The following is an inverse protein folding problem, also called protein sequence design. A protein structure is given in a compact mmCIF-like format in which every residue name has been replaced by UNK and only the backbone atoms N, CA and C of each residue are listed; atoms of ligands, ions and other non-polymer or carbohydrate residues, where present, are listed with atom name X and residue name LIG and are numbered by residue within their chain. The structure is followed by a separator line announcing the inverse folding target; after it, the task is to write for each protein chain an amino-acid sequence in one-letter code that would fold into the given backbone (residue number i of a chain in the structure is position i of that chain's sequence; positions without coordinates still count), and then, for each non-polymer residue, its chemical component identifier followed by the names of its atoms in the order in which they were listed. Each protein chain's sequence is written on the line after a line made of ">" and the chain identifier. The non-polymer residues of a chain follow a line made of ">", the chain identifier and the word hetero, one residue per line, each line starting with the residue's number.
data_IF_222210168283
#
_entry.id   IF_222210168283
#
_cell.length_a   1.000
_cell.length_b   1.000
_cell.length_c   1.000
_cell.angle_alpha   90.00
_cell.angle_beta   90.00
_cell.angle_gamma   90.00
#
_symmetry.space_group_name_H-M   'P 1'
#
loop_
_entity.id
_entity.type
_entity.pdbx_description
1 polymer ?
#
# COMPACT_ATOMS: atom_id res chain seq x y z
N UNK A 1 -77.27 7.70 44.31
CA UNK A 1 -76.01 6.85 44.76
C UNK A 1 -76.11 5.79 43.94
N UNK A 2 -75.55 6.03 42.99
CA UNK A 2 -75.32 4.90 41.58
C UNK A 2 -73.62 4.26 42.35
N UNK A 3 -73.52 3.13 42.37
CA UNK A 3 -72.35 2.28 42.82
C UNK A 3 -72.16 2.34 41.34
N UNK A 4 -70.75 2.78 40.68
CA UNK A 4 -69.87 2.38 39.71
C UNK A 4 -69.61 0.94 40.01
N UNK A 5 -69.74 0.07 39.14
CA UNK A 5 -69.28 -1.13 39.38
C UNK A 5 -67.81 -1.14 38.26
N UNK A 6 -66.97 -1.28 38.78
CA UNK A 6 -65.58 -1.34 37.55
C UNK A 6 -65.89 -2.35 37.57
N UNK A 7 -65.72 -2.36 35.78
CA UNK A 7 -65.46 -3.69 34.88
C UNK A 7 -64.30 -4.47 35.19
N UNK A 8 -64.29 -5.78 35.04
CA UNK A 8 -63.36 -6.14 35.86
C UNK A 8 -62.13 -7.20 34.18
N UNK A 9 -61.55 -6.10 34.06
CA UNK A 9 -60.53 -6.75 32.64
C UNK A 9 -59.39 -4.98 32.51
N UNK A 10 -59.22 -5.03 33.85
CA UNK A 10 -58.13 -4.07 33.82
C UNK A 10 -57.00 -4.03 34.93
N UNK A 11 -56.16 -4.84 34.34
CA UNK A 11 -54.95 -5.61 35.10
C UNK A 11 -54.16 -3.83 35.81
N UNK A 12 -54.30 -4.48 36.98
CA UNK A 12 -53.89 -2.50 37.75
C UNK A 12 -52.56 -2.12 37.26
N UNK A 13 -52.61 -0.80 36.51
CA UNK A 13 -51.58 0.23 36.06
C UNK A 13 -50.34 -0.57 36.85
N UNK A 14 -50.17 -0.76 38.55
CA UNK A 14 -49.22 -0.69 39.26
C UNK A 14 -48.70 -2.54 38.89
N UNK A 15 -49.40 -3.78 38.52
CA UNK A 15 -49.36 -4.64 38.13
C UNK A 15 -48.04 -4.89 36.88
N UNK A 16 -48.39 -3.79 35.86
CA UNK A 16 -47.59 -4.02 34.69
C UNK A 16 -46.23 -3.53 34.90
N UNK A 17 -45.88 -2.82 36.06
CA UNK A 17 -44.78 -2.22 36.06
C UNK A 17 -43.34 -3.07 36.38
N UNK A 18 -43.22 -4.46 37.20
CA UNK A 18 -42.58 -5.32 36.92
C UNK A 18 -42.40 -5.38 35.50
N UNK A 19 -43.41 -5.81 34.49
CA UNK A 19 -43.43 -6.14 33.23
C UNK A 19 -42.00 -4.94 32.49
N UNK A 20 -42.84 -3.91 32.67
CA UNK A 20 -42.04 -2.54 32.11
C UNK A 20 -40.58 -2.24 32.39
N UNK A 21 -40.35 -2.80 33.77
CA UNK A 21 -38.85 -2.84 34.68
C UNK A 21 -37.97 -3.89 34.13
N UNK A 22 -38.60 -5.24 33.36
CA UNK A 22 -38.05 -6.05 32.92
C UNK A 22 -38.10 -5.95 31.04
N UNK A 23 -38.56 -4.90 30.52
CA UNK A 23 -38.52 -4.57 29.46
C UNK A 23 -37.67 -3.64 29.06
N UNK A 24 -37.38 -2.66 29.83
CA UNK A 24 -36.12 -1.71 30.28
C UNK A 24 -34.76 -2.64 30.28
N UNK A 25 -34.63 -3.54 30.98
CA UNK A 25 -33.59 -4.47 31.53
C UNK A 25 -32.81 -4.68 30.44
N UNK A 26 -34.15 -5.81 29.59
CA UNK A 26 -33.68 -6.09 28.11
C UNK A 26 -33.02 -4.74 27.23
N UNK A 27 -33.80 -4.09 26.87
CA UNK A 27 -33.58 -2.55 26.35
C UNK A 27 -32.04 -2.18 26.51
N UNK A 28 -31.84 -1.86 27.76
CA UNK A 28 -30.37 -1.51 27.92
C UNK A 28 -29.25 -2.49 27.68
N UNK A 29 -29.66 -4.05 27.54
CA UNK A 29 -29.02 -4.91 27.39
C UNK A 29 -28.68 -5.02 25.76
N UNK A 30 -29.78 -4.94 25.16
CA UNK A 30 -29.44 -4.83 23.73
C UNK A 30 -28.81 -3.58 23.02
N UNK A 31 -28.98 -2.75 23.31
CA UNK A 31 -28.34 -1.18 23.25
C UNK A 31 -26.93 -1.59 23.91
N UNK A 32 -26.48 -2.00 25.17
CA UNK A 32 -25.48 -2.30 25.46
C UNK A 32 -24.16 -3.06 24.58
N UNK A 33 -25.04 -4.13 23.98
CA UNK A 33 -24.52 -5.07 22.99
C UNK A 33 -23.87 -4.50 21.46
N UNK A 34 -24.85 -3.97 20.95
CA UNK A 34 -24.53 -2.68 19.46
C UNK A 34 -23.83 -2.08 19.87
N UNK A 35 -23.30 -1.24 21.31
CA UNK A 35 -22.54 -0.21 21.88
C UNK A 35 -21.46 -1.13 21.45
N UNK A 36 -21.21 -2.32 22.29
CA UNK A 36 -20.04 -3.49 22.14
C UNK A 36 -19.56 -3.44 21.19
N UNK A 37 -20.81 -3.90 19.68
CA UNK A 37 -20.17 -4.04 18.26
C UNK A 37 -19.91 -3.07 18.14
N UNK A 38 -19.98 -1.92 18.44
CA UNK A 38 -19.23 -0.58 17.46
C UNK A 38 -18.44 -0.36 18.30
N UNK A 39 -17.80 -0.43 19.36
CA UNK A 39 -16.86 0.20 19.95
C UNK A 39 -15.85 -1.31 19.11
N UNK A 40 -16.09 -2.02 19.18
CA UNK A 40 -14.88 -3.01 18.52
C UNK A 40 -14.60 -2.73 16.96
N UNK A 41 -15.82 -2.48 16.40
CA UNK A 41 -15.62 -1.56 14.87
C UNK A 41 -14.82 -0.46 14.94
N UNK A 42 -15.11 0.65 15.90
CA UNK A 42 -14.66 1.41 15.99
C UNK A 42 -12.44 1.44 16.19
N UNK A 43 -12.47 0.56 16.51
CA UNK A 43 -11.10 -0.41 16.93
C UNK A 43 -10.17 -0.72 15.75
N UNK A 44 -11.01 -1.31 14.81
CA UNK A 44 -10.62 -1.94 13.94
C UNK A 44 -10.51 -0.68 12.27
N UNK A 45 -10.96 0.18 12.90
CA UNK A 45 -11.43 1.35 11.70
C UNK A 45 -9.77 2.46 12.31
N UNK A 46 -9.61 2.36 13.34
CA UNK A 46 -8.51 3.26 13.51
C UNK A 46 -7.28 2.47 13.42
N UNK A 47 -6.97 1.00 13.65
CA UNK A 47 -6.47 0.49 12.99
C UNK A 47 -5.80 0.25 11.20
N UNK A 48 -7.13 0.35 10.47
CA UNK A 48 -6.84 0.94 8.85
C UNK A 48 -6.70 2.08 8.89
N UNK A 49 -6.83 3.36 9.73
CA UNK A 49 -6.97 4.48 9.46
C UNK A 49 -4.91 4.76 9.73
N UNK A 50 -4.55 4.42 10.62
CA UNK A 50 -3.18 3.98 11.12
C UNK A 50 -2.31 3.43 9.84
N UNK A 51 -2.68 2.48 9.03
CA UNK A 51 -2.04 2.00 8.21
C UNK A 51 -2.15 3.20 7.20
N UNK A 52 -3.35 3.72 7.07
CA UNK A 52 -3.59 4.64 5.82
C UNK A 52 -2.07 6.01 5.57
N UNK A 53 -1.81 6.25 7.05
CA UNK A 53 -1.65 7.00 6.95
C UNK A 53 -0.50 6.95 7.09
N UNK A 54 0.84 5.27 7.41
CA UNK A 54 1.69 5.26 6.71
C UNK A 54 1.94 5.82 5.29
N UNK A 55 1.13 5.26 4.33
CA UNK A 55 1.31 5.00 3.54
C UNK A 55 0.93 6.20 2.39
N UNK A 56 0.60 7.51 3.51
CA UNK A 56 0.37 8.76 3.04
C UNK A 56 1.76 9.14 3.01
N UNK A 57 2.67 8.90 4.20
CA UNK A 57 3.84 9.00 4.62
C UNK A 57 5.11 8.60 3.71
N UNK A 58 4.87 7.62 3.07
CA UNK A 58 5.06 6.93 1.84
C UNK A 58 5.06 7.58 0.67
N UNK A 59 4.08 8.28 0.22
CA UNK A 59 3.83 8.47 -1.08
C UNK A 59 4.55 9.98 -0.98
N UNK A 60 4.60 11.41 0.72
CA UNK A 60 5.01 12.64 0.43
C UNK A 60 6.74 11.74 0.14
N UNK A 61 7.26 10.98 0.81
CA UNK A 61 8.76 10.40 0.76
C UNK A 61 8.79 10.50 -1.42
N UNK A 62 7.87 9.65 -1.75
CA UNK A 62 7.74 9.36 -3.25
C UNK A 62 7.86 10.25 -3.81
N UNK A 63 7.16 11.80 -3.71
CA UNK A 63 7.03 12.66 -4.34
C UNK A 63 8.11 13.68 -4.17
N UNK A 64 8.42 13.63 -3.27
CA UNK A 64 9.67 14.57 -3.01
C UNK A 64 11.09 13.94 -3.56
N UNK A 65 10.72 12.55 -4.13
CA UNK A 65 12.34 11.89 -4.98
C UNK A 65 11.51 12.31 -6.33
N UNK A 66 10.58 12.08 -6.81
CA UNK A 66 9.89 12.76 -8.28
C UNK A 66 10.00 13.89 -8.22
N UNK A 67 10.03 14.76 -7.38
CA UNK A 67 10.25 16.08 -7.74
C UNK A 67 11.94 16.50 -7.66
N UNK A 68 12.49 16.13 -7.08
CA UNK A 68 14.24 15.80 -7.09
C UNK A 68 14.81 15.36 -8.39
N UNK A 69 13.85 14.02 -9.16
CA UNK A 69 14.40 13.39 -10.51
C UNK A 69 14.24 14.39 -11.62
N UNK A 70 12.83 14.93 -10.97
CA UNK A 70 12.16 16.58 -12.32
C UNK A 70 13.00 17.48 -12.49
N UNK A 71 14.23 17.85 -11.21
CA UNK A 71 14.94 19.24 -11.21
C UNK A 71 16.40 18.23 -11.88
N UNK A 72 16.62 17.45 -11.78
CA UNK A 72 18.18 16.48 -12.58
C UNK A 72 17.41 16.54 -13.55
N UNK A 73 16.54 16.37 -13.88
CA UNK A 73 16.47 15.93 -15.74
C UNK A 73 16.18 17.34 -16.13
N UNK A 74 15.71 18.12 -15.97
CA UNK A 74 15.59 19.45 -16.74
C UNK A 74 16.96 20.34 -16.94
N UNK A 75 17.48 19.81 -15.31
CA UNK A 75 19.33 20.26 -15.73
C UNK A 75 20.09 19.62 -16.63
N UNK A 76 19.76 18.50 -16.80
CA UNK A 76 20.34 17.77 -17.92
C UNK A 76 19.77 18.23 -19.43
N UNK A 77 19.05 18.66 -19.49
CA UNK A 77 17.64 18.30 -20.63
C UNK A 77 18.72 20.32 -21.07
N UNK A 78 18.91 21.15 -20.45
CA UNK A 78 19.71 22.34 -20.62
C UNK A 78 21.12 22.30 -20.90
N UNK A 79 21.73 21.05 -20.08
CA UNK A 79 22.78 20.52 -20.63
C UNK A 79 22.78 20.34 -21.85
N UNK A 80 22.18 18.97 -22.37
CA UNK A 80 22.13 18.67 -23.43
C UNK A 80 21.46 19.69 -24.59
N UNK A 81 20.92 20.69 -24.68
CA UNK A 81 20.44 21.86 -25.24
C UNK A 81 21.69 22.05 -26.01
N UNK A 82 22.67 23.09 -24.67
CA UNK A 82 24.50 23.93 -24.46
C UNK A 82 25.26 22.79 -25.77
N UNK A 83 25.07 21.75 -24.86
CA UNK A 83 25.80 20.78 -26.00
C UNK A 83 25.53 20.38 -27.54
N UNK A 84 24.18 20.57 -27.49
CA UNK A 84 23.22 20.64 -29.22
C UNK A 84 23.92 21.81 -29.99
N UNK A 85 23.87 23.05 -29.05
CA UNK A 85 24.14 24.22 -29.84
C UNK A 85 25.55 23.89 -30.26
N UNK A 86 27.30 23.41 -29.55
CA UNK A 86 28.07 23.53 -29.66
C UNK A 86 28.32 22.94 -31.16
N UNK A 87 27.75 21.56 -30.38
CA UNK A 87 27.57 20.72 -32.31
C UNK A 87 26.94 21.36 -33.43
N UNK A 88 26.14 22.15 -33.18
CA UNK A 88 25.83 22.70 -34.50
C UNK A 88 27.00 23.55 -34.75
N UNK A 89 27.30 24.50 -33.92
CA UNK A 89 28.47 25.72 -34.30
C UNK A 89 29.80 24.82 -35.13
N UNK A 90 29.81 23.43 -34.65
CA UNK A 90 30.76 22.72 -34.86
C UNK A 90 31.31 22.13 -36.45
N UNK A 91 29.52 21.59 -36.96
CA UNK A 91 28.92 21.15 -37.71
C UNK A 91 29.06 22.26 -39.07
N UNK A 92 28.64 23.50 -38.73
CA UNK A 92 28.82 24.44 -39.72
C UNK A 92 30.22 25.17 -40.11
N UNK A 93 31.18 25.40 -39.27
CA UNK A 93 32.33 25.30 -39.46
C UNK A 93 32.76 24.34 -40.23
N UNK A 94 32.48 22.77 -40.28
CA UNK A 94 32.47 21.81 -41.11
C UNK A 94 32.41 21.89 -42.70
N UNK A 95 31.32 22.09 -42.61
CA UNK A 95 30.60 22.63 -44.00
C UNK A 95 31.42 23.88 -44.66
N UNK A 96 31.31 24.85 -43.95
CA UNK A 96 32.87 25.95 -44.24
C UNK A 96 34.19 25.47 -44.93
N UNK A 97 34.45 24.63 -44.42
CA UNK A 97 35.55 24.32 -44.93
C UNK A 97 35.86 23.36 -45.62
N UNK A 98 34.78 22.20 -45.75
CA UNK A 98 34.25 21.53 -47.02
C UNK A 98 34.22 21.94 -48.27
N UNK A 99 33.64 23.37 -47.99
CA UNK A 99 33.18 24.44 -49.10
C UNK A 99 34.77 24.83 -49.86
N UNK A 100 35.42 25.76 -48.84
CA UNK A 100 36.36 26.03 -49.03
C UNK A 100 37.62 25.32 -50.02
N UNK A 101 37.77 24.06 -49.58
CA UNK A 101 38.44 22.83 -50.50
C UNK A 101 37.98 22.64 -51.33
N UNK A 102 36.54 22.40 -51.46
CA UNK A 102 36.08 22.46 -52.78
C UNK A 102 36.14 23.20 -53.90
N UNK A 103 35.97 24.62 -53.50
CA UNK A 103 36.75 26.15 -54.28
C UNK A 103 38.67 25.29 -54.96
N UNK A 104 39.55 25.54 -53.21
CA UNK A 104 40.64 24.65 -53.80
C UNK A 104 40.81 23.78 -55.04
N UNK A 105 40.16 22.53 -54.54
CA UNK A 105 40.07 21.93 -56.04
C UNK A 105 39.38 22.53 -57.02
N UNK A 106 38.52 22.78 -57.28
CA UNK A 106 38.14 23.75 -58.45
C UNK A 106 39.51 24.68 -59.31
N UNK A 107 40.15 25.25 -58.25
CA UNK A 107 41.52 26.22 -58.99
C UNK A 107 42.35 25.51 -59.20
N UNK A 108 42.84 24.63 -58.50
CA UNK A 108 43.61 23.46 -58.78
C UNK A 108 43.56 23.03 -59.95
N UNK A 109 42.18 22.17 -60.22
CA UNK A 109 41.73 21.69 -61.84
C UNK A 109 42.16 22.70 -62.96
N UNK A 110 41.80 24.20 -62.68
CA UNK A 110 42.11 25.16 -63.92
C UNK A 110 43.56 25.60 -63.79
N UNK A 111 44.14 25.57 -63.00
CA UNK A 111 46.14 25.13 -62.86
C UNK A 111 46.58 24.05 -63.58
N UNK A 112 46.15 23.01 -63.35
CA UNK A 112 47.00 21.63 -63.98
C UNK A 112 45.93 22.06 -65.03
N UNK A 113 45.09 21.94 -65.70
CA UNK A 113 44.37 21.84 -67.65
C UNK A 113 45.38 23.17 -68.05
N UNK A 114 45.86 24.71 -67.28
CA UNK A 114 46.25 25.59 -67.98
C UNK A 114 47.93 24.75 -67.98
N UNK A 115 47.92 24.33 -67.14
CA UNK A 115 49.54 24.34 -67.36
C UNK A 115 49.63 22.51 -68.38
N UNK A 116 48.52 21.60 -68.83
CA UNK A 116 49.13 20.48 -69.88
C UNK A 116 48.88 21.56 -71.08
N UNK A 117 48.20 22.20 -71.48
CA UNK A 117 47.66 23.05 -72.66
C UNK A 117 48.95 23.66 -73.01
N UNK A 118 49.95 24.05 -71.68
CA UNK A 118 51.44 24.99 -72.03
C UNK A 118 52.45 23.83 -72.35
N UNK A 119 52.29 22.91 -71.79
CA UNK A 119 52.87 21.68 -72.31
C UNK A 119 52.96 21.34 -73.31
N UNK A 120 51.92 20.99 -73.76
CA UNK A 120 51.55 21.06 -75.33
C UNK A 120 52.27 21.41 -76.31
N UNK A 121 52.21 23.08 -75.95
CA UNK A 121 52.40 24.14 -76.94
C UNK A 121 53.95 23.91 -76.55
N UNK A 122 54.52 23.88 -75.74
CA UNK A 122 56.08 23.65 -75.82
C UNK A 122 56.71 22.30 -76.43
N UNK A 123 55.91 21.31 -76.77
CA UNK A 123 55.60 19.99 -77.99
C UNK A 123 55.44 20.10 -79.19
N UNK A 124 54.41 21.35 -79.68
CA UNK A 124 54.68 21.95 -80.50
C UNK A 124 55.55 22.52 -81.43
N UNK A 125 56.76 23.16 -80.36
CA UNK A 125 57.37 24.50 -80.90
C UNK A 125 58.29 23.73 -80.95
N UNK A 126 58.98 22.48 -80.17
CA UNK A 126 60.02 21.56 -80.03
C UNK A 126 59.88 20.68 -81.25
N UNK A 127 59.19 20.68 -81.59
CA UNK A 127 58.51 19.83 -83.09
C UNK A 127 59.18 20.51 -84.24
N UNK A 128 58.70 21.65 -84.27
CA UNK A 128 59.27 23.18 -85.00
C UNK A 128 60.59 23.19 -85.45
N UNK A 129 61.39 23.12 -84.09
CA UNK A 129 62.83 23.94 -83.97
C UNK A 129 63.09 21.89 -84.57
N UNK A 130 63.19 20.86 -84.22
CA UNK A 130 63.22 19.51 -84.79
C UNK A 130 63.16 19.71 -86.18
N UNK A 131 62.00 19.76 -86.80
CA UNK A 131 61.54 20.18 -88.52
C UNK A 131 62.97 21.20 -89.02
N UNK A 132 63.26 22.53 -88.49
CA UNK A 132 64.07 23.39 -88.79
C UNK A 132 65.24 22.43 -88.53
N UNK A 133 65.96 21.75 -87.55
CA UNK A 133 67.19 21.14 -87.25
C UNK A 133 67.48 20.02 -88.69
N UNK A 134 66.22 19.54 -88.78
CA UNK A 134 66.47 18.66 -90.05
C UNK A 134 66.61 19.25 -91.28
N UNK A 135 65.87 20.28 -91.80
CA UNK A 135 65.95 20.91 -92.89
C UNK A 135 67.37 21.50 -93.04
N UNK A 136 67.99 22.18 -91.46
CA UNK A 136 69.51 22.98 -91.59
C UNK A 136 70.47 21.92 -91.97
N UNK A 137 70.21 20.52 -91.29
CA UNK A 137 71.24 19.55 -91.80
C UNK A 137 71.55 18.81 -93.20
N UNK A 138 70.20 18.95 -93.74
CA UNK A 138 69.80 19.03 -95.00
C UNK A 138 70.53 19.55 -96.04
N UNK A 139 70.48 21.20 -95.51
CA UNK A 139 71.03 22.45 -96.30
C UNK A 139 72.57 22.04 -96.18
N UNK A 140 73.00 21.89 -95.01
CA UNK A 140 74.48 21.26 -94.64
C UNK A 140 75.25 20.31 -95.77
N UNK A 141 74.30 19.35 -95.52
CA UNK A 141 75.17 17.93 -96.18
C UNK A 141 75.21 18.73 -97.62
N UNK A 142 74.08 19.42 -98.16
CA UNK A 142 73.91 19.98 -99.30
C UNK A 142 75.25 20.52 -99.60
N UNK A 143 76.11 21.75 -99.04
CA UNK A 143 76.61 22.44 -98.85
C UNK A 143 77.76 21.82 -98.60
N UNK A 144 78.06 21.01 -97.95
CA UNK A 144 79.24 19.84 -97.79
C UNK A 144 79.43 19.41 -99.24
N UNK A 145 78.73 18.76 -99.44
CA UNK A 145 78.35 18.04 -100.94
C UNK A 145 79.33 19.05 -102.02
N UNK A 146 79.10 20.27 -102.06
CA UNK A 146 79.11 21.06 -103.09
C UNK A 146 80.69 21.89 -103.23
N UNK A 147 80.94 22.08 -101.24
CA UNK A 147 82.04 22.44 -100.87
C UNK A 147 83.23 21.25 -101.67
N UNK A 148 82.77 19.80 -101.82
CA UNK A 148 83.46 19.11 -101.64
C UNK A 148 83.91 18.92 -103.35
N UNK A 149 82.48 19.55 -104.88
CA UNK A 149 82.83 19.63 -105.92
C UNK A 149 83.79 21.03 -105.67
N UNK A 150 83.76 21.44 -105.66
CA UNK A 150 84.61 23.08 -105.86
C UNK A 150 86.18 23.02 -105.09
N UNK A 151 86.36 21.36 -104.88
CA UNK A 151 87.93 21.16 -104.34
C UNK A 151 88.27 21.97 -103.57
N UNK A 152 89.93 22.70 -103.88
CA UNK A 152 90.28 23.55 -103.08
C UNK A 152 89.92 25.05 -102.69
N UNK A 153 89.34 25.14 -103.84
CA UNK A 153 88.45 26.63 -103.36
C UNK A 153 87.39 26.38 -102.63
N UNK A 154 86.94 25.23 -101.98
CA UNK A 154 85.48 24.83 -101.18
C UNK A 154 85.81 24.30 -100.01
N UNK A 155 86.92 24.03 -99.67
CA UNK A 155 87.44 23.81 -98.07
C UNK A 155 87.32 24.41 -97.24
N UNK A 156 87.37 25.82 -97.25
CA UNK A 156 86.55 26.34 -96.14
C UNK A 156 85.31 26.62 -95.92
N UNK A 157 84.70 26.52 -96.93
CA UNK A 157 83.47 26.05 -96.95
C UNK A 157 82.81 24.96 -96.64
N UNK A 158 83.24 23.85 -96.71
CA UNK A 158 83.24 22.21 -96.18
C UNK A 158 83.41 22.13 -94.59
N UNK A 159 84.18 23.16 -93.70
CA UNK A 159 84.16 22.85 -92.32
C UNK A 159 83.45 23.88 -92.14
N UNK A 160 82.90 25.03 -92.63
CA UNK A 160 81.88 26.03 -91.43
C UNK A 160 80.62 25.13 -92.07
N UNK A 161 79.79 24.01 -93.27
CA UNK A 161 79.07 23.17 -93.62
C UNK A 161 79.01 22.05 -92.59
N UNK A 162 80.14 21.16 -92.22
CA UNK A 162 80.69 20.35 -91.27
C UNK A 162 79.53 20.55 -89.78
N UNK A 163 80.34 21.68 -89.26
CA UNK A 163 80.11 22.39 -88.24
C UNK A 163 78.28 22.48 -87.91
N UNK A 164 78.04 23.11 -89.11
CA UNK A 164 76.30 23.80 -88.92
C UNK A 164 75.48 22.19 -88.92
N UNK A 165 76.07 20.86 -89.92
CA UNK A 165 75.82 19.66 -89.73
C UNK A 165 75.75 19.25 -88.41
N UNK A 166 76.63 19.20 -87.70
CA UNK A 166 76.92 18.89 -86.00
C UNK A 166 75.73 19.74 -85.61
N UNK A 167 76.09 20.99 -85.89
CA UNK A 167 74.71 22.03 -84.28
C UNK A 167 73.59 21.32 -85.30
N UNK A 168 73.08 21.02 -86.32
CA UNK A 168 71.72 20.85 -86.56
C UNK A 168 71.89 19.23 -85.65
N UNK A 169 72.46 18.28 -85.54
CA UNK A 169 72.72 17.00 -85.24
C UNK A 169 72.33 17.59 -83.72
N UNK A 170 73.18 18.42 -82.62
CA UNK A 170 72.74 18.68 -81.38
C UNK A 170 71.20 19.53 -81.61
N UNK A 171 71.00 20.25 -82.21
CA UNK A 171 70.06 20.58 -81.61
C UNK A 171 68.74 19.89 -82.03
N UNK A 172 68.67 18.77 -83.08
CA UNK A 172 67.95 17.58 -82.55
C UNK A 172 67.53 16.67 -81.76
N UNK A 173 68.86 16.53 -81.19
CA UNK A 173 69.16 15.18 -79.87
C UNK A 173 68.48 16.44 -78.55
N UNK A 174 68.67 17.88 -78.53
CA UNK A 174 68.05 18.38 -77.77
C UNK A 174 66.80 18.92 -77.47
N UNK A 175 65.75 18.67 -79.07
CA UNK A 175 64.64 18.40 -79.42
C UNK A 175 63.92 17.16 -78.56
N UNK A 176 64.77 16.51 -79.04
CA UNK A 176 64.39 14.97 -78.63
C UNK A 176 64.23 14.47 -77.40
N UNK A 177 65.41 15.55 -76.06
CA UNK A 177 65.33 15.47 -74.92
C UNK A 177 64.38 16.14 -74.60
N UNK A 178 63.54 17.69 -75.46
CA UNK A 178 62.47 18.47 -74.46
C UNK A 178 61.66 17.68 -74.58
N UNK A 179 61.28 16.83 -75.80
CA UNK A 179 59.85 16.29 -76.13
C UNK A 179 59.47 14.82 -74.86
N UNK A 180 60.18 14.12 -74.85
CA UNK A 180 60.88 12.96 -73.84
C UNK A 180 60.04 14.19 -72.06
N UNK A 181 60.78 14.69 -72.14
CA UNK A 181 60.43 15.66 -70.77
C UNK A 181 59.22 16.27 -70.73
N UNK A 182 58.87 16.62 -72.01
CA UNK A 182 57.33 17.28 -71.82
C UNK A 182 56.13 15.91 -71.88
N UNK A 183 56.70 14.77 -72.57
CA UNK A 183 56.04 13.54 -72.21
C UNK A 183 55.51 13.01 -70.74
N UNK A 184 56.86 13.13 -69.86
CA UNK A 184 56.84 12.50 -68.66
C UNK A 184 56.18 13.63 -67.67
N UNK A 185 55.94 15.05 -68.02
CA UNK A 185 55.31 16.09 -67.74
C UNK A 185 53.82 15.74 -67.59
N UNK A 186 53.65 15.65 -69.15
CA UNK A 186 51.83 15.43 -69.15
C UNK A 186 51.44 14.40 -68.52
N UNK A 187 52.36 12.84 -68.62
CA UNK A 187 51.90 11.82 -67.75
C UNK A 187 51.54 12.29 -65.86
N UNK A 188 52.59 13.26 -65.82
CA UNK A 188 52.61 13.44 -64.13
C UNK A 188 50.94 14.56 -63.35
N UNK A 189 50.91 15.42 -64.91
CA UNK A 189 49.95 16.16 -64.96
C UNK A 189 48.44 15.45 -64.68
N UNK A 190 48.25 14.37 -65.55
CA UNK A 190 47.31 13.44 -65.98
C UNK A 190 47.28 12.28 -64.87
N UNK A 191 47.98 11.91 -63.89
CA UNK A 191 48.12 11.66 -62.45
C UNK A 191 47.40 12.61 -61.63
N UNK A 192 47.71 13.73 -61.53
CA UNK A 192 47.25 15.03 -60.50
C UNK A 192 46.41 14.99 -61.00
N UNK A 193 45.73 15.07 -62.03
CA UNK A 193 44.18 15.83 -62.40
C UNK A 193 43.41 14.61 -61.51
N UNK A 194 43.64 13.18 -61.96
CA UNK A 194 42.81 11.95 -61.49
C UNK A 194 42.62 11.80 -60.04
N UNK A 195 43.72 12.56 -58.99
CA UNK A 195 44.38 12.39 -57.49
C UNK A 195 43.04 13.64 -57.35
N UNK A 196 42.71 14.82 -57.88
CA UNK A 196 41.92 15.86 -57.71
C UNK A 196 40.71 15.49 -57.62
N UNK A 197 40.30 14.76 -59.19
CA UNK A 197 38.94 14.63 -59.57
C UNK A 197 38.72 13.75 -57.89
N UNK A 198 39.04 12.28 -57.52
CA UNK A 198 39.02 11.55 -56.58
C UNK A 198 39.02 12.51 -55.02
N UNK A 199 39.88 13.36 -55.24
CA UNK A 199 39.51 14.66 -54.01
C UNK A 199 38.36 15.14 -53.92
N UNK A 200 37.89 15.53 -54.85
CA UNK A 200 36.60 16.41 -55.36
C UNK A 200 35.24 15.53 -54.97
N UNK A 201 35.70 13.94 -55.81
CA UNK A 201 34.69 12.93 -55.03
C UNK A 201 34.11 12.90 -53.57
N UNK A 202 35.36 12.81 -52.86
CA UNK A 202 36.02 12.44 -51.42
C UNK A 202 34.86 13.81 -50.77
N UNK A 203 35.40 14.79 -51.06
CA UNK A 203 34.81 16.09 -50.25
C UNK A 203 33.29 16.31 -50.76
N UNK A 204 32.73 15.78 -51.99
CA UNK A 204 31.35 15.68 -51.87
C UNK A 204 30.42 14.82 -51.13
N UNK A 205 31.41 13.60 -50.76
CA UNK A 205 30.92 12.53 -50.35
C UNK A 205 30.58 13.15 -48.80
N UNK A 206 31.71 13.93 -48.11
CA UNK A 206 31.59 14.26 -46.95
C UNK A 206 31.09 15.43 -46.51
N UNK A 207 30.52 16.04 -47.33
CA UNK A 207 29.76 17.36 -47.55
C UNK A 207 28.15 16.60 -47.19
N UNK A 208 27.37 15.42 -48.01
CA UNK A 208 26.65 14.95 -47.67
C UNK A 208 26.51 14.00 -46.49
N UNK A 209 27.53 13.66 -46.09
CA UNK A 209 27.71 12.98 -44.68
C UNK A 209 27.61 14.23 -43.25
N UNK A 210 28.49 14.96 -43.97
CA UNK A 210 28.11 16.63 -42.18
C UNK A 210 26.51 16.71 -42.85
N UNK A 211 26.08 16.71 -43.87
CA UNK A 211 24.34 17.44 -43.65
C UNK A 211 23.44 16.56 -43.14
N UNK A 212 23.65 15.35 -43.14
CA UNK A 212 22.94 13.96 -42.55
C UNK A 212 23.25 14.13 -41.05
N UNK A 213 24.51 14.19 -40.41
CA UNK A 213 24.60 14.72 -39.39
C UNK A 213 24.00 15.54 -38.77
N UNK A 214 24.17 16.87 -39.53
CA UNK A 214 22.99 18.13 -39.19
C UNK A 214 21.96 18.13 -38.67
N UNK A 215 21.42 17.13 -39.66
CA UNK A 215 20.03 16.74 -40.03
C UNK A 215 19.49 15.87 -38.47
N UNK A 216 20.52 14.98 -38.44
CA UNK A 216 20.29 14.31 -36.90
C UNK A 216 20.75 14.92 -35.51
N UNK A 217 21.53 15.84 -35.53
CA UNK A 217 21.51 16.78 -34.32
C UNK A 217 20.12 17.97 -34.31
N UNK A 218 19.53 17.98 -35.24
CA UNK A 218 18.05 18.97 -34.87
C UNK A 218 17.50 18.09 -34.65
N UNK A 219 17.22 16.82 -35.14
CA UNK A 219 16.16 16.10 -34.56
C UNK A 219 16.09 15.58 -33.09
N UNK A 220 17.65 15.66 -32.76
CA UNK A 220 17.88 15.30 -30.93
C UNK A 220 17.73 16.52 -30.86
N UNK A 221 17.78 17.54 -30.75
CA UNK A 221 17.55 19.11 -30.07
C UNK A 221 15.90 19.07 -30.01
N UNK A 222 15.22 18.89 -30.78
CA UNK A 222 14.01 18.49 -30.87
C UNK A 222 13.05 17.85 -29.83
N UNK A 223 13.72 16.45 -30.01
CA UNK A 223 13.11 15.38 -28.77
C UNK A 223 13.50 16.07 -27.22
N UNK A 224 15.01 16.57 -27.21
CA UNK A 224 15.42 17.21 -25.94
C UNK A 224 14.09 17.88 -25.25
N UNK A 225 13.87 19.13 -26.51
CA UNK A 225 13.15 20.05 -25.92
C UNK A 225 11.58 19.72 -25.66
N UNK A 226 11.43 18.45 -26.37
CA UNK A 226 9.95 17.45 -25.86
C UNK A 226 10.24 17.24 -24.50
N UNK A 227 11.28 16.22 -24.41
CA UNK A 227 11.84 16.00 -22.79
C UNK A 227 11.54 16.99 -21.87
N UNK A 228 12.34 18.48 -21.93
CA UNK A 228 12.03 19.22 -21.11
C UNK A 228 10.71 19.62 -20.83
N UNK A 229 9.50 19.87 -21.73
CA UNK A 229 8.24 20.43 -21.69
C UNK A 229 7.36 18.80 -21.31
N UNK A 230 8.13 17.60 -20.91
CA UNK A 230 7.29 16.64 -20.39
C UNK A 230 7.72 16.59 -18.89
N UNK A 231 9.03 17.31 -18.59
CA UNK A 231 9.87 17.20 -16.89
C UNK A 231 8.78 18.33 -16.56
N UNK A 232 8.50 19.86 -16.90
CA UNK A 232 7.39 20.25 -16.76
C UNK A 232 6.13 20.29 -16.16
N UNK A 233 5.69 19.45 -16.88
CA UNK A 233 4.49 18.71 -17.08
C UNK A 233 4.24 17.60 -15.90
N UNK A 234 5.41 16.86 -15.38
CA UNK A 234 5.37 16.56 -14.30
C UNK A 234 5.86 17.28 -12.96
N UNK A 235 6.78 18.26 -13.13
CA UNK A 235 6.16 18.96 -12.55
C UNK A 235 5.20 19.26 -11.61
N UNK A 236 4.42 19.84 -12.95
CA UNK A 236 3.09 20.43 -12.61
C UNK A 236 2.08 19.03 -11.47
N UNK A 237 2.15 18.28 -12.17
CA UNK A 237 1.43 16.92 -11.57
C UNK A 237 2.12 16.56 -10.16
N UNK A 238 3.04 17.23 -10.16
CA UNK A 238 3.51 16.45 -8.59
C UNK A 238 3.73 17.34 -7.47
N UNK A 239 3.34 18.94 -7.76
CA UNK A 239 2.84 19.68 -7.23
C UNK A 239 1.24 19.62 -6.28
N UNK A 240 0.59 18.93 -8.21
CA UNK A 240 -1.34 18.93 -7.64
C UNK A 240 -1.18 17.55 -6.54
N UNK A 241 -0.43 16.78 -6.91
CA UNK A 241 -0.42 15.58 -5.63
C UNK A 241 -0.35 15.88 -4.46
N UNK A 242 0.59 16.79 -4.42
CA UNK A 242 0.88 16.85 -2.99
C UNK A 242 0.11 17.82 -2.53
N UNK A 243 -0.82 18.45 -3.05
CA UNK A 243 -1.54 19.03 -2.50
C UNK A 243 -2.95 18.46 -2.73
N UNK A 244 -2.94 17.27 -2.53
CA UNK A 244 -4.25 16.19 -2.80
C UNK A 244 -3.76 15.68 -1.26
N UNK A 245 -2.19 14.96 -0.89
CA UNK A 245 -1.96 14.64 0.03
C UNK A 245 -1.94 15.14 1.18
N UNK A 246 -1.26 16.58 0.91
CA UNK A 246 -1.86 17.57 2.30
C UNK A 246 -3.62 17.72 2.62
N UNK A 247 -4.24 17.41 1.74
CA UNK A 247 -6.09 17.48 2.14
C UNK A 247 -6.03 15.90 2.46
N UNK A 248 -5.64 14.90 1.88
CA UNK A 248 -5.91 13.55 2.68
C UNK A 248 -5.41 12.90 4.11
N UNK A 249 -4.38 14.22 4.14
CA UNK A 249 -3.82 14.35 5.74
C UNK A 249 -4.62 15.15 6.58
N UNK A 250 -5.35 15.92 5.97
CA UNK A 250 -6.08 16.95 7.05
C UNK A 250 -7.05 15.93 6.76
N UNK A 251 -7.83 15.13 6.14
CA UNK A 251 -9.37 14.14 6.47
C UNK A 251 -8.66 13.10 7.90
N UNK A 252 -7.08 12.80 7.50
CA UNK A 252 -7.25 11.79 8.53
C UNK A 252 -7.19 12.52 10.26
N UNK A 253 -6.51 13.79 10.38
CA UNK A 253 -6.20 13.69 11.74
C UNK A 253 -7.92 14.02 11.89
N UNK A 254 -8.73 14.64 11.33
CA UNK A 254 -10.20 14.92 11.41
C UNK A 254 -10.53 13.79 11.69
N UNK A 255 -10.69 12.77 11.34
CA UNK A 255 -11.34 11.52 11.31
C UNK A 255 -10.70 10.28 12.85
N UNK A 256 -9.26 11.06 13.14
CA UNK A 256 -8.88 10.45 14.82
C UNK A 256 -9.29 11.26 15.86
N UNK A 257 -9.86 12.45 15.46
CA UNK A 257 -10.69 13.37 16.20
C UNK A 257 -12.04 12.76 16.73
N UNK A 258 -12.81 12.39 15.81
CA UNK A 258 -13.86 11.83 15.27
C UNK A 258 -14.14 10.48 16.06
N UNK A 259 -13.12 9.63 15.91
CA UNK A 259 -12.94 8.25 16.45
C UNK A 259 -12.97 8.36 17.72
N UNK A 260 -12.16 9.21 18.47
CA UNK A 260 -11.68 9.43 20.19
C UNK A 260 -13.18 10.20 20.38
N UNK A 261 -13.66 11.07 19.75
CA UNK A 261 -14.85 11.49 20.61
C UNK A 261 -16.61 10.28 20.36
N UNK A 262 -16.08 9.49 19.87
CA UNK A 262 -17.13 8.67 19.21
C UNK A 262 -16.95 7.29 20.41
N UNK A 263 -15.77 7.20 20.87
CA UNK A 263 -15.40 6.24 21.70
C UNK A 263 -15.90 6.67 23.42
N UNK A 264 -15.35 7.93 23.16
CA UNK A 264 -15.93 8.20 24.59
C UNK A 264 -17.72 8.28 25.03
N UNK A 265 -18.16 8.87 23.37
CA UNK A 265 -19.65 8.89 23.39
C UNK A 265 -20.45 7.24 24.19
N UNK A 266 -19.51 6.27 23.40
CA UNK A 266 -19.52 4.70 23.10
C UNK A 266 -19.77 4.30 24.64
N UNK A 267 -18.96 4.73 25.60
CA UNK A 267 -18.59 3.84 26.86
C UNK A 267 -19.26 5.19 27.94
N UNK A 268 -19.54 6.49 27.57
CA UNK A 268 -20.99 6.81 28.08
C UNK A 268 -21.77 6.09 28.65
N UNK A 269 -22.57 6.19 27.14
CA UNK A 269 -23.50 5.01 26.71
C UNK A 269 -23.68 3.80 27.48
N UNK A 270 -22.69 2.91 27.14
CA UNK A 270 -22.33 2.09 27.69
C UNK A 270 -22.76 1.96 29.48
N UNK A 271 -22.21 2.92 29.88
CA UNK A 271 -22.00 3.23 31.70
C UNK A 271 -23.58 3.48 31.84
N UNK A 272 -24.15 4.19 31.37
CA UNK A 272 -25.72 4.86 31.04
C UNK A 272 -26.80 3.69 31.41
N UNK A 273 -26.43 2.54 30.31
CA UNK A 273 -26.99 1.39 30.12
C UNK A 273 -27.18 0.55 31.40
N UNK A 274 -25.89 0.29 32.00
CA UNK A 274 -25.84 0.23 33.22
C UNK A 274 -26.29 0.36 34.30
N UNK A 275 -26.15 2.43 34.10
CA UNK A 275 -26.74 2.71 35.48
C UNK A 275 -28.58 2.03 35.33
N UNK A 276 -29.23 2.34 33.93
CA UNK A 276 -30.86 2.12 33.95
C UNK A 276 -30.94 0.89 34.14
N UNK A 277 -30.03 -0.14 34.28
CA UNK A 277 -30.64 -1.66 34.31
C UNK A 277 -30.54 -1.79 35.95
N UNK A 278 -29.70 -1.04 36.82
CA UNK A 278 -29.33 -1.42 38.40
C UNK A 278 -30.76 -0.21 38.79
N UNK A 279 -31.41 0.29 38.06
CA UNK A 279 -32.55 1.47 38.73
C UNK A 279 -33.53 0.78 38.41
N UNK A 280 -33.77 0.18 36.96
CA UNK A 280 -35.04 -0.99 36.40
C UNK A 280 -34.96 -1.93 37.48
N UNK A 281 -33.51 -2.81 38.35
CA UNK A 281 -33.91 -3.51 39.73
C UNK A 281 -34.38 -2.91 40.80
N UNK A 282 -33.95 -1.74 41.05
CA UNK A 282 -33.91 -1.03 42.22
C UNK A 282 -35.77 -0.56 41.97
N UNK A 283 -36.50 -0.60 41.21
CA UNK A 283 -37.92 -0.03 41.28
C UNK A 283 -38.25 -1.53 41.08
N UNK A 284 -38.12 -2.63 40.70
CA UNK A 284 -38.66 -3.54 40.93
C UNK A 284 -38.81 -3.98 42.23
N UNK A 285 -37.48 -4.20 42.87
CA UNK A 285 -37.38 -4.64 43.97
C UNK A 285 -38.56 -3.99 45.23
N UNK A 286 -38.23 -2.30 45.08
CA UNK A 286 -38.88 -1.48 45.55
C UNK A 286 -40.39 -1.72 45.47
N UNK A 287 -41.02 -2.01 44.55
CA UNK A 287 -42.36 -2.49 43.94
C UNK A 287 -43.09 -3.45 44.58
N UNK A 288 -41.91 -4.71 44.57
CA UNK A 288 -42.14 -5.71 45.42
C UNK A 288 -42.55 -5.75 46.95
N UNK A 289 -41.35 -4.93 47.50
CA UNK A 289 -41.11 -4.31 49.10
C UNK A 289 -42.02 -4.20 49.51
N UNK A 290 -43.25 -2.81 48.44
CA UNK A 290 -44.22 -2.44 48.76
C UNK A 290 -45.55 -3.48 48.93
N UNK A 291 -45.80 -4.64 48.81
CA UNK A 291 -46.69 -5.49 48.24
C UNK A 291 -47.55 -4.93 47.44
N UNK A 292 -46.99 -4.29 46.36
CA UNK A 292 -47.52 -4.16 45.00
C UNK A 292 -47.80 -4.96 43.94
N UNK A 293 -46.87 -5.77 43.95
CA UNK A 293 -47.39 -6.88 43.33
C UNK A 293 -47.39 -8.44 43.95
N UNK A 294 -48.73 -9.16 44.14
CA UNK A 294 -48.79 -10.20 44.64
C UNK A 294 -47.92 -11.43 44.62
N UNK A 295 -48.07 -11.52 42.76
CA UNK A 295 -47.88 -13.18 42.26
C UNK A 295 -46.44 -12.73 42.25
N UNK A 296 -45.38 -11.74 42.56
CA UNK A 296 -43.98 -11.47 42.88
C UNK A 296 -43.86 -12.03 44.18
N UNK A 297 -44.86 -11.04 44.93
CA UNK A 297 -44.42 -11.60 46.46
C UNK A 297 -44.99 -13.30 46.66
N UNK A 298 -45.55 -13.45 46.40
CA UNK A 298 -45.81 -14.88 46.19
C UNK A 298 -44.56 -16.35 45.81
N UNK A 299 -44.18 -15.62 45.17
CA UNK A 299 -42.61 -16.35 44.47
C UNK A 299 -41.37 -15.61 45.54
N UNK A 300 -41.53 -14.60 45.67
CA UNK A 300 -40.75 -14.55 47.18
C UNK A 300 -40.45 -15.60 48.30
N UNK A 301 -42.17 -15.65 48.85
CA UNK A 301 -42.47 -16.43 50.02
C UNK A 301 -41.87 -17.86 49.58
N UNK A 302 -42.35 -17.88 48.38
CA UNK A 302 -41.69 -19.77 48.51
C UNK A 302 -40.20 -19.51 47.86
N UNK A 303 -39.49 -18.56 47.36
CA UNK A 303 -38.02 -18.65 47.84
C UNK A 303 -37.82 -18.31 49.06
N UNK A 304 -38.43 -17.84 49.65
CA UNK A 304 -37.49 -17.91 51.17
C UNK A 304 -38.04 -19.15 52.12
N UNK A 305 -39.44 -19.98 51.73
CA UNK A 305 -39.16 -21.47 52.16
C UNK A 305 -38.45 -22.58 52.16
N UNK A 306 -38.28 -22.62 50.72
CA UNK A 306 -36.32 -23.25 49.63
C UNK A 306 -35.36 -22.89 50.24
N UNK A 307 -34.96 -21.79 50.51
CA UNK A 307 -33.89 -21.19 51.48
C UNK A 307 -33.65 -21.63 52.82
N UNK A 308 -34.45 -21.36 53.49
CA UNK A 308 -35.13 -22.12 54.81
C UNK A 308 -34.74 -23.77 55.21
N UNK A 309 -35.35 -24.80 53.96
CA UNK A 309 -35.45 -26.00 53.59
C UNK A 309 -33.67 -26.50 53.35
N UNK A 310 -33.04 -25.32 52.23
CA UNK A 310 -31.93 -25.74 51.71
C UNK A 310 -30.88 -25.53 53.47
N UNK A 311 -31.49 -24.49 54.15
CA UNK A 311 -30.39 -24.12 55.65
C UNK A 311 -30.57 -25.15 56.23
N UNK A 312 -31.66 -25.65 56.58
CA UNK A 312 -32.02 -27.06 57.36
C UNK A 312 -31.28 -28.20 56.92
N UNK A 313 -31.39 -28.78 55.76
CA UNK A 313 -30.72 -29.65 55.28
C UNK A 313 -29.09 -29.83 55.18
N UNK A 314 -28.72 -28.73 54.90
CA UNK A 314 -27.50 -28.85 55.45
C UNK A 314 -26.81 -28.36 56.83
N UNK A 315 -27.54 -28.43 57.93
CA UNK A 315 -27.46 -27.74 59.42
C UNK A 315 -27.51 -28.86 59.52
N UNK A 316 -28.66 -29.94 59.31
CA UNK A 316 -28.82 -31.49 60.07
C UNK A 316 -27.99 -32.28 59.50
N UNK A 317 -26.62 -32.40 58.05
CA UNK A 317 -26.26 -33.36 58.14
C UNK A 317 -24.76 -32.40 58.98
N UNK A 318 -24.81 -31.15 59.27
CA UNK A 318 -23.52 -31.23 59.84
C UNK A 318 -23.82 -31.94 61.01
N UNK A 319 -25.00 -31.33 61.84
CA UNK A 319 -25.42 -32.35 63.42
C UNK A 319 -25.47 -33.74 63.24
N UNK A 320 -25.28 -34.35 62.21
CA UNK A 320 -25.23 -35.51 61.84
C UNK A 320 -23.76 -36.05 61.12
N UNK A 321 -22.65 -35.21 61.30
CA UNK A 321 -21.21 -35.00 60.92
C UNK A 321 -21.69 -36.04 59.56
N UNK A 322 -22.27 -35.65 58.71
CA UNK A 322 -22.84 -35.91 57.08
C UNK A 322 -21.86 -34.98 56.32
N UNK A 323 -21.61 -33.86 56.86
CA UNK A 323 -21.16 -32.61 56.28
C UNK A 323 -20.26 -31.77 57.13
N UNK A 324 -19.16 -31.61 56.99
CA UNK A 324 -18.13 -30.52 58.31
C UNK A 324 -18.21 -29.36 57.78
N UNK A 325 -18.36 -28.55 58.72
CA UNK A 325 -19.06 -26.43 58.22
C UNK A 325 -17.83 -25.86 58.06
N UNK A 326 -16.32 -26.28 57.44
CA UNK A 326 -15.50 -26.27 56.70
C UNK A 326 -15.55 -26.90 55.53
N UNK A 327 -16.41 -27.54 55.10
CA UNK A 327 -16.73 -27.98 53.70
C UNK A 327 -17.70 -26.80 52.92
N UNK A 328 -18.75 -26.49 53.69
CA UNK A 328 -19.53 -25.57 53.47
C UNK A 328 -19.21 -24.13 52.62
N UNK A 329 -17.84 -23.87 53.76
CA UNK A 329 -17.23 -22.47 53.58
C UNK A 329 -16.15 -22.35 52.57
N UNK A 330 -15.98 -23.78 51.69
CA UNK A 330 -14.65 -23.59 51.19
C UNK A 330 -14.75 -23.05 49.94
N UNK A 331 -13.87 -21.97 49.61
CA UNK A 331 -13.45 -21.44 48.82
C UNK A 331 -12.37 -21.55 47.39
N UNK A 332 -12.13 -22.89 48.26
CA UNK A 332 -10.78 -23.42 47.34
C UNK A 332 -11.40 -23.97 45.91
N UNK A 333 -11.61 -23.07 44.78
CA UNK A 333 -12.20 -23.38 43.75
C UNK A 333 -11.13 -24.04 42.34
N UNK A 334 -10.81 -25.05 42.73
CA UNK A 334 -10.17 -26.06 41.33
C UNK A 334 -10.91 -26.18 40.33
N UNK A 335 -9.97 -25.80 39.54
CA UNK A 335 -10.83 -26.03 37.96
C UNK A 335 -11.18 -27.16 37.56
N UNK A 336 -12.17 -27.34 36.82
CA UNK A 336 -12.18 -28.34 35.91
C UNK A 336 -12.31 -28.43 34.91
N UNK A 337 -10.92 -29.39 34.11
CA UNK A 337 -10.36 -29.27 32.62
C UNK A 337 -11.55 -30.14 32.20
N UNK A 338 -11.23 -29.49 30.33
CA UNK A 338 -11.99 -29.71 29.87
C UNK A 338 -13.61 -29.16 29.65
N UNK A 339 -13.90 -28.07 30.54
CA UNK A 339 -14.65 -27.28 30.24
C UNK A 339 -14.95 -26.02 29.55
N UNK A 340 -16.03 -25.76 28.92
CA UNK A 340 -15.94 -23.93 28.17
C UNK A 340 -17.49 -23.73 28.20
N UNK A 341 -17.75 -22.75 29.22
CA UNK A 341 -17.00 -21.87 29.92
C UNK A 341 -16.15 -22.90 31.30
N UNK A 342 -15.35 -21.68 31.90
CA UNK A 342 -14.88 -22.96 33.02
C UNK A 342 -15.42 -23.16 34.16
N UNK A 343 -15.57 -24.20 34.42
CA UNK A 343 -16.05 -25.20 35.73
C UNK A 343 -15.26 -25.90 36.90
N UNK A 344 -15.51 -25.16 38.26
CA UNK A 344 -14.58 -25.33 39.50
C UNK A 344 -14.94 -26.17 40.32
N UNK A 345 -14.47 -26.84 41.15
CA UNK A 345 -15.09 -28.06 42.15
C UNK A 345 -14.55 -27.00 43.56
N UNK A 346 -15.27 -27.76 44.80
CA UNK A 346 -15.11 -27.32 45.66
C UNK A 346 -15.27 -28.51 46.91
N UNK A 347 -14.85 -28.39 47.96
CA UNK A 347 -15.46 -29.56 48.64
C UNK A 347 -17.03 -29.71 49.06
N UNK A 348 -17.89 -29.01 48.93
CA UNK A 348 -19.21 -28.50 49.14
C UNK A 348 -19.49 -29.45 47.90
N UNK A 349 -19.57 -29.53 46.69
CA UNK A 349 -20.22 -29.84 45.34
C UNK A 349 -20.93 -31.12 45.22
N UNK A 350 -19.95 -32.44 45.76
CA UNK A 350 -20.38 -33.77 45.59
C UNK A 350 -21.74 -33.54 46.61
N UNK A 351 -21.64 -33.56 47.95
CA UNK A 351 -22.30 -32.71 48.88
C UNK A 351 -23.43 -32.48 48.48
N UNK A 352 -23.27 -31.06 48.13
CA UNK A 352 -24.48 -30.34 47.59
C UNK A 352 -25.53 -30.65 46.46
N UNK A 353 -24.52 -31.50 45.62
CA UNK A 353 -25.37 -32.76 44.09
C UNK A 353 -26.49 -33.65 44.69
N UNK A 354 -25.76 -33.93 45.74
CA UNK A 354 -26.76 -35.47 46.34
C UNK A 354 -27.99 -34.70 47.03
N UNK A 355 -28.03 -33.59 47.94
CA UNK A 355 -28.26 -33.31 49.26
C UNK A 355 -29.47 -32.00 48.52
N UNK A 356 -29.01 -30.95 47.74
CA UNK A 356 -29.92 -29.91 47.26
C UNK A 356 -30.20 -30.35 45.80
N UNK A 357 -29.47 -30.87 44.82
CA UNK A 357 -30.15 -31.27 43.81
C UNK A 357 -31.63 -31.55 43.59
N UNK A 358 -31.71 -32.73 44.59
CA UNK A 358 -33.17 -32.82 44.61
C UNK A 358 -34.41 -31.91 44.87
N UNK A 359 -34.04 -31.04 45.81
CA UNK A 359 -34.62 -30.17 46.09
C UNK A 359 -35.26 -29.13 45.44
N UNK A 360 -33.93 -28.51 44.55
CA UNK A 360 -33.82 -27.45 43.68
C UNK A 360 -34.69 -28.18 42.01
N UNK A 361 -34.87 -29.34 41.87
CA UNK A 361 -35.65 -29.82 41.13
C UNK A 361 -37.16 -30.35 41.10
N UNK A 362 -37.17 -30.57 42.43
CA UNK A 362 -38.77 -30.35 43.07
C UNK A 362 -39.22 -29.21 43.24
N UNK A 363 -38.76 -28.00 43.25
CA UNK A 363 -39.56 -26.12 43.08
C UNK A 363 -39.58 -26.26 41.79
N UNK A 364 -38.64 -26.45 40.92
CA UNK A 364 -38.97 -26.19 39.34
C UNK A 364 -40.26 -27.08 39.13
N UNK A 365 -40.04 -28.81 39.33
CA UNK A 365 -41.71 -28.96 38.99
C UNK A 365 -42.53 -28.87 39.82
N UNK A 366 -42.64 -28.29 40.26
CA UNK A 366 -43.78 -28.08 41.74
C UNK A 366 -44.76 -26.54 40.97
N UNK A 367 -44.04 -25.73 40.08
CA UNK A 367 -44.31 -24.49 40.16
C UNK A 367 -43.85 -24.26 38.77
N UNK A 368 -44.77 -24.12 38.02
CA UNK A 368 -44.53 -23.99 36.32
C UNK A 368 -44.28 -22.86 36.01
N UNK A 369 -44.03 -21.63 36.76
CA UNK A 369 -43.37 -20.62 36.55
C UNK A 369 -42.09 -20.40 36.86
N UNK A 370 -41.40 -21.54 37.50
CA UNK A 370 -40.44 -21.24 37.91
C UNK A 370 -39.00 -21.74 36.69
N UNK A 371 -37.93 -21.19 36.51
CA UNK A 371 -37.56 -21.62 35.16
C UNK A 371 -35.89 -22.00 35.60
N UNK A 372 -35.77 -21.55 36.42
CA UNK A 372 -33.98 -21.89 37.22
C UNK A 372 -34.51 -21.55 38.60
N UNK A 373 -33.35 -22.70 39.13
CA UNK A 373 -33.40 -22.43 41.13
C UNK A 373 -31.95 -23.01 41.16
N UNK A 374 -31.31 -22.41 42.15
CA UNK A 374 -29.62 -22.55 42.03
C UNK A 374 -29.83 -22.07 43.79
N UNK A 375 -28.64 -22.40 44.03
CA UNK A 375 -28.23 -22.44 45.23
C UNK A 375 -26.38 -21.28 44.63
N UNK A 376 -26.11 -19.81 45.83
CA UNK A 376 -24.82 -19.85 44.69
C UNK A 376 -24.22 -18.85 46.35
N UNK A 377 -22.92 -19.15 46.44
CA UNK A 377 -22.24 -18.58 47.59
C UNK A 377 -21.84 -17.46 47.21
N UNK A 378 -21.25 -16.40 48.33
CA UNK A 378 -21.25 -15.17 48.04
C UNK A 378 -20.05 -14.62 47.56
N UNK A 379 -19.74 -15.48 46.21
CA UNK A 379 -18.48 -15.26 45.51
C UNK A 379 -19.56 -15.72 43.90
N UNK A 380 -20.47 -15.56 43.99
CA UNK A 380 -21.31 -16.92 43.23
C UNK A 380 -21.31 -18.10 42.65
N UNK A 381 -20.12 -18.59 43.42
CA UNK A 381 -19.93 -19.79 42.77
C UNK A 381 -21.19 -21.33 42.95
N UNK A 382 -21.93 -21.72 42.03
CA UNK A 382 -23.15 -23.01 41.78
C UNK A 382 -22.39 -24.21 42.17
N UNK A 383 -22.32 -25.09 43.86
CA UNK A 383 -21.55 -26.29 43.83
C UNK A 383 -22.59 -27.21 43.39
N UNK A 384 -24.10 -26.88 43.10
CA UNK A 384 -25.22 -28.01 41.83
C UNK A 384 -26.04 -26.69 41.28
N UNK A 385 -26.91 -27.57 40.11
CA UNK A 385 -27.93 -27.07 39.96
C UNK A 385 -29.12 -27.96 39.41
N UNK A 386 -30.14 -27.36 39.50
CA UNK A 386 -31.36 -28.83 38.43
C UNK A 386 -30.50 -29.27 37.64
N UNK A 387 -30.85 -31.13 37.24
CA UNK A 387 -30.46 -32.08 36.87
C UNK A 387 -30.07 -31.35 35.27
N UNK A 388 -31.44 -31.06 34.51
CA UNK A 388 -30.85 -30.42 33.10
C UNK A 388 -29.67 -29.83 32.72
N UNK A 389 -29.42 -28.96 33.80
CA UNK A 389 -28.29 -27.88 33.72
C UNK A 389 -26.87 -28.50 34.51
N UNK A 390 -26.84 -29.98 34.75
CA UNK A 390 -26.02 -30.49 35.72
C UNK A 390 -24.77 -31.53 35.03
N UNK A 391 -25.22 -31.41 33.47
CA UNK A 391 -24.78 -32.45 32.54
C UNK A 391 -23.36 -32.37 32.42
N UNK A 392 -22.76 -33.61 31.79
CA UNK A 392 -20.99 -33.49 31.39
C UNK A 392 -20.44 -32.45 30.47
N UNK A 393 -19.56 -31.81 30.97
CA UNK A 393 -19.05 -30.74 29.97
C UNK A 393 -18.25 -31.56 28.64
N UNK A 394 -18.11 -30.93 27.38
CA UNK A 394 -17.98 -31.84 26.26
C UNK A 394 -16.69 -30.61 26.04
N UNK A 395 -16.73 -29.50 26.48
CA UNK A 395 -15.56 -28.51 26.10
C UNK A 395 -16.06 -27.45 24.72
N UNK A 396 -16.92 -27.88 23.98
CA UNK A 396 -18.57 -27.23 23.26
C UNK A 396 -18.61 -26.10 23.70
N UNK A 397 -18.91 -24.58 23.16
CA UNK A 397 -19.22 -23.84 24.09
C UNK A 397 -20.73 -23.86 24.36
N UNK A 398 -21.08 -24.17 23.18
CA UNK A 398 -22.85 -24.02 22.97
C UNK A 398 -23.27 -24.91 23.92
N UNK A 399 -22.97 -26.29 24.06
CA UNK A 399 -23.49 -27.06 24.45
C UNK A 399 -22.97 -27.08 26.43
N UNK A 400 -21.84 -26.58 26.67
CA UNK A 400 -21.56 -26.55 27.70
C UNK A 400 -22.27 -25.26 28.60
N UNK A 401 -22.36 -23.86 27.97
CA UNK A 401 -23.23 -22.84 28.45
C UNK A 401 -24.23 -23.26 28.83
N UNK A 402 -25.29 -23.75 28.04
CA UNK A 402 -26.56 -24.08 27.95
C UNK A 402 -27.01 -25.46 29.27
N UNK A 403 -26.01 -26.24 29.29
CA UNK A 403 -26.59 -27.56 30.00
C UNK A 403 -25.67 -27.63 30.91
N UNK A 404 -24.19 -27.25 31.41
CA UNK A 404 -23.27 -27.26 32.57
C UNK A 404 -23.07 -26.54 33.10
N UNK A 405 -23.96 -25.82 34.05
CA UNK A 405 -23.65 -24.71 34.84
C UNK A 405 -22.97 -25.30 36.37
N UNK A 406 -23.34 -26.28 37.11
CA UNK A 406 -23.20 -26.40 38.26
C UNK A 406 -21.27 -26.63 38.22
N UNK A 407 -20.70 -25.74 39.08
CA UNK A 407 -19.65 -25.28 38.98
C UNK A 407 -19.05 -24.40 38.51
N UNK A 408 -19.87 -23.36 37.70
CA UNK A 408 -19.57 -21.98 37.54
C UNK A 408 -19.49 -21.32 38.54
N UNK A 409 -18.54 -20.63 38.19
CA UNK A 409 -19.15 -18.78 38.92
C UNK A 409 -19.82 -17.76 38.28
N UNK A 410 -21.11 -17.32 38.31
CA UNK A 410 -21.76 -16.16 38.10
C UNK A 410 -21.89 -15.07 38.99
N UNK A 411 -21.24 -14.14 38.57
CA UNK A 411 -21.21 -13.32 39.42
C UNK A 411 -21.42 -11.69 38.35
N UNK A 412 -22.46 -10.93 38.21
CA UNK A 412 -22.85 -9.88 37.54
C UNK A 412 -22.98 -8.81 38.12
N UNK A 413 -23.22 -7.75 37.52
CA UNK A 413 -23.53 -6.28 38.62
C UNK A 413 -24.35 -6.55 39.86
N UNK A 414 -25.66 -7.11 39.14
CA UNK A 414 -26.78 -7.33 40.49
C UNK A 414 -26.77 -8.38 41.16
N UNK A 415 -25.82 -9.96 40.97
CA UNK A 415 -25.57 -10.33 41.84
C UNK A 415 -24.38 -9.67 42.74
N UNK A 416 -23.87 -9.25 42.26
CA UNK A 416 -22.85 -8.78 43.92
C UNK A 416 -23.44 -7.42 44.46
N UNK A 417 -24.50 -6.71 44.22
CA UNK A 417 -25.62 -6.36 45.04
C UNK A 417 -26.51 -6.76 45.73
N UNK A 418 -26.99 -8.27 45.51
CA UNK A 418 -27.59 -9.25 45.94
C UNK A 418 -26.80 -9.81 47.25
N UNK A 419 -25.69 -10.30 46.99
CA UNK A 419 -24.63 -10.51 47.54
C UNK A 419 -24.12 -10.23 48.55
N UNK A 420 -24.26 -8.45 48.66
CA UNK A 420 -24.20 -8.15 49.81
C UNK A 420 -25.10 -7.23 50.70
N UNK A 421 -26.25 -7.12 50.38
CA UNK A 421 -26.91 -6.70 50.83
C UNK A 421 -27.73 -7.80 52.33
N UNK A 422 -27.65 -6.88 53.00
CA UNK A 422 -28.35 -8.04 54.54
C UNK A 422 -29.87 -8.07 54.28
N UNK A 423 -30.80 -7.89 53.44
CA UNK A 423 -32.14 -7.44 53.21
C UNK A 423 -32.49 -9.04 53.60
N UNK A 424 -33.67 -9.50 54.40
CA UNK A 424 -34.40 -10.89 53.64
C UNK A 424 -34.97 -11.27 52.51
N UNK A 425 -34.97 -10.75 51.34
CA UNK A 425 -34.67 -10.83 50.33
C UNK A 425 -33.99 -9.73 49.43
N UNK A 426 -33.72 -9.56 48.19
CA UNK A 426 -33.53 -9.00 46.95
C UNK A 426 -34.20 -9.32 45.64
N UNK A 427 -34.94 -8.27 44.74
CA UNK A 427 -35.99 -9.02 44.08
C UNK A 427 -35.06 -7.90 42.58
N UNK A 428 -34.39 -8.65 41.61
CA UNK A 428 -34.09 -8.58 40.35
C UNK A 428 -35.08 -8.70 38.96
N UNK A 429 -34.84 -7.92 38.05
CA UNK A 429 -34.84 -8.38 36.16
C UNK A 429 -33.68 -8.34 35.80
N UNK A 430 -33.26 -9.56 35.23
CA UNK A 430 -32.18 -9.81 34.76
C UNK A 430 -32.11 -10.51 32.78
N UNK A 431 -31.37 -10.92 32.28
CA UNK A 431 -30.84 -11.42 31.14
C UNK A 431 -30.31 -12.69 31.34
N UNK A 432 -30.95 -13.85 31.70
CA UNK A 432 -30.11 -15.33 31.58
C UNK A 432 -29.95 -15.40 30.57
N UNK A 433 -28.50 -15.54 30.84
CA UNK A 433 -27.48 -15.88 29.91
C UNK A 433 -28.27 -17.12 28.92
N UNK A 434 -28.31 -17.32 27.87
CA UNK A 434 -29.15 -18.16 26.89
C UNK A 434 -28.17 -18.71 25.87
N UNK A 435 -28.47 -19.20 24.93
CA UNK A 435 -27.38 -20.00 23.23
C UNK A 435 -26.55 -18.93 22.34
N UNK A 436 -26.55 -17.67 23.32
CA UNK A 436 -25.62 -16.47 22.61
C UNK A 436 -26.64 -15.59 21.28
N UNK A 437 -27.93 -16.32 21.02
CA UNK A 437 -28.96 -15.86 20.03
C UNK A 437 -30.15 -15.39 20.74
N UNK A 438 -30.76 -16.46 21.20
CA UNK A 438 -31.81 -15.99 22.41
C UNK A 438 -31.67 -15.87 23.84
N UNK A 439 -32.29 -14.61 23.94
CA UNK A 439 -32.31 -14.46 25.44
C UNK A 439 -33.72 -14.15 26.07
N UNK A 440 -33.66 -14.63 27.33
CA UNK A 440 -34.85 -14.31 28.07
C UNK A 440 -35.21 -13.56 29.25
N UNK A 441 -35.78 -12.55 29.55
CA UNK A 441 -36.37 -11.79 30.70
C UNK A 441 -36.48 -12.59 31.85
N UNK A 442 -35.32 -12.67 33.22
CA UNK A 442 -36.53 -13.65 34.18
C UNK A 442 -36.14 -12.74 35.17
N UNK A 443 -37.68 -12.72 35.74
CA UNK A 443 -37.33 -12.15 37.32
C UNK A 443 -36.98 -13.27 38.18
N UNK A 444 -35.76 -12.40 39.35
CA UNK A 444 -35.28 -13.92 40.27
C UNK A 444 -35.47 -13.20 41.73
N UNK A 445 -35.51 -13.79 42.39
CA UNK A 445 -35.49 -14.08 43.95
C UNK A 445 -34.01 -14.24 44.64
N UNK A 446 -33.13 -12.98 45.36
CA UNK A 446 -32.45 -13.26 46.27
C UNK A 446 -32.90 -13.17 46.92
N UNK A 447 -32.46 -15.13 47.91
CA UNK A 447 -32.85 -15.16 49.37
C UNK A 447 -31.62 -15.39 50.43
N UNK A 448 -30.95 -14.44 51.09
CA UNK A 448 -29.84 -14.86 51.81
C UNK A 448 -29.75 -16.04 52.14
N UNK A 449 -28.86 -16.68 52.66
CA UNK A 449 -28.58 -18.38 53.07
C UNK A 449 -27.57 -18.23 54.02
N UNK A 450 -27.64 -18.81 55.48
CA UNK A 450 -26.99 -18.53 56.45
C UNK A 450 -26.78 -20.36 56.75
N UNK A 451 -25.82 -20.84 57.07
CA UNK A 451 -25.33 -21.99 57.74
C UNK A 451 -24.73 -22.02 58.58
N UNK A 452 -24.87 -22.73 59.73
CA UNK A 452 -24.32 -22.09 60.68
C UNK A 452 -24.00 -21.17 61.44
N UNK A 453 -24.85 -20.40 61.59
CA UNK A 453 -24.98 -18.65 62.00
C UNK A 453 -24.39 -17.38 60.80
N UNK A 454 -24.00 -18.21 59.63
CA UNK A 454 -22.66 -18.00 59.04
C UNK A 454 -23.49 -17.30 57.27
N UNK A 455 -23.43 -16.17 56.99
CA UNK A 455 -24.25 -16.11 55.74
C UNK A 455 -22.77 -16.98 54.57
N UNK A 456 -23.75 -17.85 54.14
CA UNK A 456 -23.02 -18.83 52.81
C UNK A 456 -23.33 -17.89 51.73
N UNK A 457 -24.25 -17.46 51.17
CA UNK A 457 -24.70 -17.19 50.39
C UNK A 457 -25.75 -16.94 50.03
N UNK A 458 -26.58 -16.99 48.39
CA UNK A 458 -27.98 -16.78 48.34
C UNK A 458 -28.51 -18.04 47.77
N UNK A 459 -29.87 -18.17 47.81
CA UNK A 459 -30.90 -19.21 47.37
C UNK A 459 -31.43 -18.39 46.33
N UNK A 460 -31.23 -18.69 44.56
CA UNK A 460 -32.00 -17.39 43.65
C UNK A 460 -32.85 -18.68 43.14
N UNK A 461 -34.40 -17.89 42.98
CA UNK A 461 -35.32 -18.17 42.22
C UNK A 461 -35.78 -17.69 40.89
N UNK A 462 -35.17 -18.26 40.06
CA UNK A 462 -36.14 -17.33 38.67
C UNK A 462 -37.05 -17.89 38.14
N UNK A 463 -37.72 -17.02 37.74
CA UNK A 463 -39.39 -17.16 37.18
C UNK A 463 -39.91 -16.46 36.28
N UNK A 464 -40.62 -16.75 35.32
CA UNK A 464 -41.92 -16.13 34.57
C UNK A 464 -43.07 -16.51 34.62
N UNK A 465 -43.97 -15.22 34.06
CA UNK A 465 -45.30 -15.29 34.04
C UNK A 465 -45.77 -15.77 32.69
N UNK A 466 -45.14 -15.68 31.24
CA UNK A 466 -45.08 -15.49 30.47
C UNK A 466 -45.24 -16.82 30.01
#
# INVERSE_FOLDING_TARGET
>A
MEHVRFDADDRDPIERIPESCGEVTVGCTDVAGIVAAVIKSSEALRAEHTALRGTVEELEADQRKVSQASDEARMLSERAIDRLGQGTDLIQSSLGQITDLLELVATLTQHVTGFAAAMDQVRRCSQDIEQIAETTNILALNATIEAMRAGDAGRTFAVVANEVKSLAGDTRRATEEIVRTVDTLGEEASSVIAQIENGAEASKEAKTSVFQIEQTIQGVAELVEEVDRHNDEIARATGTISGHVGRVQHVLDNFDAAAIENESKLQRVHGQMGELEMTSSDMFDSIVKAGLSPQDSAMVEQAKLCAREVERIAEEAIERSELEAGQVFDQNYVRIEGSNPPRFRTALMDWANTNWRQLLDRVESEHPAVMGVACTDVNGYLPTHLTKHSQEPTGDLTHDTHSCRNGRIILHPIDRKAKRSSAPYMMAVYRQEGDGKTYRVVRNVYVPVYIAGRRWGDFELAYSFD
#
